data_IF_157756329562
#
_entry.id   IF_157756329562
#
_cell.length_a   1.000
_cell.length_b   1.000
_cell.length_c   1.000
_cell.angle_alpha   90.00
_cell.angle_beta   90.00
_cell.angle_gamma   90.00
#
_symmetry.space_group_name_H-M   'P 1'
#
loop_
_entity.id
_entity.type
_entity.pdbx_description
1 polymer ?
#
# COMPACT_ATOMS: atom_id res chain seq x y z
N UNK A 1 60.68 -30.15 25.33
CA UNK A 1 59.03 -30.13 24.75
C UNK A 1 58.50 -28.52 24.77
N UNK A 2 58.51 -27.90 23.68
CA UNK A 2 58.28 -26.84 23.46
C UNK A 2 56.54 -26.31 22.59
N UNK A 3 55.71 -26.02 23.46
CA UNK A 3 54.28 -25.88 23.29
C UNK A 3 53.98 -24.50 22.11
N UNK A 4 53.96 -25.26 21.31
CA UNK A 4 53.60 -23.94 19.91
C UNK A 4 51.56 -23.44 20.37
N UNK A 5 51.71 -22.10 20.97
CA UNK A 5 50.52 -21.54 20.65
C UNK A 5 50.04 -21.56 19.40
N UNK A 6 48.89 -21.95 19.48
CA UNK A 6 47.66 -21.59 17.94
C UNK A 6 47.17 -20.49 18.80
N UNK A 7 47.31 -19.40 17.54
CA UNK A 7 46.38 -17.91 17.51
C UNK A 7 45.02 -18.68 17.21
N UNK A 8 43.75 -18.29 17.76
CA UNK A 8 42.69 -18.63 17.27
C UNK A 8 42.29 -17.35 16.89
N UNK A 9 42.53 -17.19 15.46
CA UNK A 9 41.67 -15.77 15.11
C UNK A 9 40.51 -15.43 14.84
N UNK A 10 39.78 -14.54 16.22
CA UNK A 10 38.25 -14.19 15.89
C UNK A 10 38.11 -12.81 14.85
N UNK A 11 37.11 -13.58 13.95
CA UNK A 11 36.97 -12.94 13.06
C UNK A 11 35.57 -12.12 13.30
N UNK A 12 35.65 -10.34 13.64
CA UNK A 12 34.48 -9.93 14.26
C UNK A 12 33.25 -10.41 13.18
N UNK A 13 32.15 -10.81 13.09
CA UNK A 13 30.56 -10.80 12.15
C UNK A 13 30.05 -9.29 12.32
N UNK A 14 31.13 -8.70 11.33
CA UNK A 14 30.14 -7.27 11.14
C UNK A 14 28.65 -7.37 10.54
N UNK A 15 27.77 -7.11 11.52
CA UNK A 15 26.53 -7.64 10.74
C UNK A 15 25.89 -6.09 10.29
N UNK A 16 25.73 -5.71 9.15
CA UNK A 16 25.62 -4.46 8.50
C UNK A 16 24.19 -4.28 8.35
N UNK A 17 23.65 -3.61 9.49
CA UNK A 17 22.52 -3.09 9.62
C UNK A 17 21.89 -2.51 8.10
N UNK A 18 21.23 -3.22 7.12
CA UNK A 18 20.87 -2.43 5.41
C UNK A 18 19.59 -1.65 6.77
N UNK A 19 19.62 0.11 6.15
CA UNK A 19 18.64 1.19 6.72
C UNK A 19 18.33 1.20 5.29
N UNK A 20 17.18 0.89 4.90
CA UNK A 20 16.63 0.60 3.78
C UNK A 20 16.01 2.59 3.87
N UNK A 21 15.99 3.45 3.14
CA UNK A 21 15.43 4.80 2.67
C UNK A 21 13.81 4.48 2.86
N UNK A 22 13.41 5.66 3.58
CA UNK A 22 11.92 5.95 3.64
C UNK A 22 11.37 5.85 2.49
N UNK A 23 10.39 4.94 2.37
CA UNK A 23 9.57 4.65 0.87
C UNK A 23 8.83 6.04 0.91
N UNK A 24 7.76 5.99 1.69
CA UNK A 24 7.00 7.54 1.35
C UNK A 24 6.49 7.93 2.91
N UNK A 25 6.22 8.96 2.96
CA UNK A 25 6.09 10.08 4.17
C UNK A 25 4.10 10.16 4.41
N UNK A 26 3.32 9.47 4.83
CA UNK A 26 1.77 9.40 4.63
C UNK A 26 0.96 10.91 5.30
N UNK A 27 2.42 11.23 6.32
CA UNK A 27 1.89 13.11 6.83
C UNK A 27 1.51 14.07 5.89
N UNK A 28 2.09 13.57 4.76
CA UNK A 28 2.52 14.84 3.37
C UNK A 28 0.76 14.35 2.85
N UNK A 29 0.23 13.93 2.50
CA UNK A 29 -1.31 13.46 1.92
C UNK A 29 -2.58 13.16 3.49
N UNK A 30 -3.91 13.24 2.65
CA UNK A 30 -5.20 13.24 3.69
C UNK A 30 -5.20 11.82 4.08
N UNK A 31 -5.28 11.38 5.35
CA UNK A 31 -5.40 10.33 6.10
C UNK A 31 -4.48 9.13 5.81
N UNK A 32 -4.77 9.05 7.52
CA UNK A 32 -3.48 7.51 7.36
C UNK A 32 -3.70 6.45 6.71
N UNK A 33 -2.71 5.71 5.89
CA UNK A 33 -2.83 4.36 5.52
C UNK A 33 -3.64 3.57 5.94
N UNK A 34 -4.70 3.17 4.99
CA UNK A 34 -5.00 1.58 5.22
C UNK A 34 -4.47 0.67 4.65
N UNK A 35 -5.53 -0.22 3.93
CA UNK A 35 -5.11 -1.17 2.64
C UNK A 35 -4.70 -0.58 1.30
N UNK A 36 -3.85 -1.42 0.92
CA UNK A 36 -3.04 -1.18 -0.28
C UNK A 36 -3.07 -2.45 -1.26
N UNK A 37 -2.22 -2.24 -2.70
CA UNK A 37 -2.26 -2.70 -3.87
C UNK A 37 -1.04 -2.92 -4.70
N UNK A 38 -0.84 -3.48 -5.68
CA UNK A 38 0.38 -3.21 -6.80
C UNK A 38 -0.05 -3.79 -8.09
N UNK A 39 0.13 -2.39 -8.76
CA UNK A 39 -0.52 -2.55 -10.31
C UNK A 39 0.97 -3.28 -11.17
N UNK A 40 0.28 -3.30 -12.17
CA UNK A 40 1.63 -3.90 -13.21
C UNK A 40 2.56 -3.15 -13.02
N UNK A 41 2.96 -1.92 -13.40
CA UNK A 41 3.86 -1.16 -13.33
C UNK A 41 4.75 -0.92 -12.24
N UNK A 42 4.73 -1.61 -11.23
CA UNK A 42 4.96 -2.39 -9.86
C UNK A 42 4.14 -0.74 -9.14
N UNK A 43 3.63 0.19 -8.99
CA UNK A 43 3.04 1.52 -8.49
C UNK A 43 1.99 0.74 -7.28
N UNK A 44 2.52 1.25 -6.19
CA UNK A 44 1.61 1.13 -5.10
C UNK A 44 0.73 1.55 -4.96
N UNK A 45 -0.90 1.15 -5.02
CA UNK A 45 -1.62 1.63 -4.61
C UNK A 45 -2.21 1.93 -2.95
N UNK A 46 -3.11 2.97 -2.29
CA UNK A 46 -3.09 2.86 -0.98
C UNK A 46 -4.44 3.61 -1.00
N UNK A 47 -5.20 3.20 0.14
CA UNK A 47 -6.68 4.00 0.63
C UNK A 47 -5.92 5.22 2.13
N UNK A 48 -6.24 6.38 1.93
CA UNK A 48 -6.42 7.46 2.63
C UNK A 48 -7.61 7.55 4.07
N UNK A 49 -8.08 6.61 4.78
CA UNK A 49 -8.66 6.15 5.69
C UNK A 49 -9.13 7.29 6.20
N UNK A 50 -10.05 8.11 6.32
CA UNK A 50 -10.32 9.53 6.75
C UNK A 50 -10.37 10.56 6.15
N UNK A 51 -9.66 10.29 5.11
CA UNK A 51 -9.25 11.70 4.33
C UNK A 51 -9.74 11.48 3.03
N UNK A 52 -10.76 10.05 2.60
CA UNK A 52 -11.49 10.20 1.11
C UNK A 52 -10.59 9.90 0.06
N UNK A 53 -9.64 9.52 0.07
CA UNK A 53 -9.07 9.46 -0.96
C UNK A 53 -8.16 8.34 -0.97
N UNK A 54 -7.37 7.90 -2.32
CA UNK A 54 -7.05 6.96 -3.18
C UNK A 54 -5.95 7.49 -3.23
N UNK A 55 -4.55 6.61 -2.92
CA UNK A 55 -3.38 7.59 -3.97
C UNK A 55 -2.68 6.00 -4.54
N UNK A 56 -2.10 6.23 -5.75
CA UNK A 56 -0.85 5.56 -6.57
C UNK A 56 0.29 6.28 -6.06
N UNK A 57 1.37 5.60 -5.89
CA UNK A 57 2.50 5.98 -5.81
C UNK A 57 3.52 5.15 -6.42
N UNK A 58 4.25 5.84 -6.89
CA UNK A 58 5.50 5.54 -7.79
C UNK A 58 6.32 4.26 -6.75
N UNK A 59 7.16 3.40 -7.78
CA UNK A 59 8.06 2.68 -6.91
C UNK A 59 9.09 3.33 -6.20
N UNK A 60 9.24 4.57 -6.15
CA UNK A 60 10.42 5.45 -5.59
C UNK A 60 9.47 6.44 -4.63
N UNK A 61 8.06 5.92 -4.37
CA UNK A 61 7.14 6.69 -3.53
C UNK A 61 6.57 8.38 -3.29
N UNK A 62 6.90 8.43 -5.04
CA UNK A 62 6.04 9.56 -5.30
C UNK A 62 4.87 9.26 -5.47
N UNK A 63 3.88 10.11 -5.39
CA UNK A 63 2.25 10.61 -5.65
C UNK A 63 2.65 10.34 -7.15
N UNK A 64 1.69 9.48 -7.88
CA UNK A 64 1.71 9.59 -9.20
C UNK A 64 -0.01 10.04 -9.75
N UNK A 65 -0.89 9.54 -8.82
CA UNK A 65 -2.11 9.97 -8.56
C UNK A 65 -2.91 10.58 -7.41
N UNK A 66 -3.92 10.56 -7.58
CA UNK A 66 -4.94 10.69 -6.33
C UNK A 66 -6.30 10.70 -6.69
N UNK A 67 -7.35 10.05 -6.26
CA UNK A 67 -8.60 10.00 -6.64
C UNK A 67 -9.40 10.26 -4.95
N UNK A 68 -10.15 11.27 -5.47
CA UNK A 68 -11.19 11.71 -4.71
C UNK A 68 -12.51 11.08 -4.31
N UNK A 69 -12.62 9.60 -3.45
CA UNK A 69 -13.36 9.14 -2.94
C UNK A 69 -15.03 10.07 -2.41
N UNK A 70 -16.71 9.69 -2.97
CA UNK A 70 -17.41 10.68 -2.28
C UNK A 70 -17.65 10.15 -0.71
N UNK A 71 -17.19 9.28 -0.07
CA UNK A 71 -17.16 9.05 1.51
C UNK A 71 -15.73 9.24 1.99
N UNK A 72 -16.00 9.28 3.10
CA UNK A 72 -14.23 9.61 4.36
C UNK A 72 -13.90 7.96 4.11
N UNK A 73 -14.34 7.34 4.42
CA UNK A 73 -13.07 5.96 5.27
C UNK A 73 -13.34 5.09 4.01
N UNK A 74 -12.64 5.51 2.70
CA UNK A 74 -12.08 4.17 1.78
C UNK A 74 -11.08 3.46 2.55
N UNK A 75 -11.02 2.33 2.27
CA UNK A 75 -10.06 1.30 3.54
C UNK A 75 -9.44 0.37 2.51
N UNK A 76 -9.86 -0.55 1.22
CA UNK A 76 -8.85 -1.23 0.78
C UNK A 76 -9.06 -1.34 -0.86
N UNK A 77 -8.15 -0.55 -1.78
CA UNK A 77 -8.13 -0.45 -2.99
C UNK A 77 -7.92 -1.98 -3.67
N UNK A 78 -8.30 -2.36 -5.10
CA UNK A 78 -8.00 -4.43 -4.97
C UNK A 78 -8.47 -4.17 -6.85
N UNK A 79 -7.79 -4.21 -7.56
CA UNK A 79 -7.55 -4.78 -8.99
C UNK A 79 -8.58 -6.11 -9.40
N UNK A 80 -9.56 -5.83 -10.19
CA UNK A 80 -10.47 -7.15 -10.43
C UNK A 80 -10.76 -6.94 -11.80
N UNK A 81 -11.70 -7.82 -11.71
CA UNK A 81 -12.61 -7.74 -13.57
C UNK A 81 -11.68 -8.74 -14.42
N UNK A 82 -12.33 -9.37 -15.35
CA UNK A 82 -11.80 -10.13 -16.70
C UNK A 82 -10.09 -9.70 -16.61
N UNK A 83 -10.61 -8.61 -17.39
CA UNK A 83 -8.75 -7.28 -17.42
C UNK A 83 -7.60 -7.46 -16.29
N UNK A 84 -8.34 -7.82 -15.48
CA UNK A 84 -7.53 -6.60 -14.04
C UNK A 84 -7.70 -5.38 -13.92
N UNK A 85 -8.66 -4.81 -14.84
CA UNK A 85 -8.63 -3.05 -14.96
C UNK A 85 -9.40 -2.44 -14.62
N UNK A 86 -10.33 -3.06 -13.60
CA UNK A 86 -11.23 -2.36 -12.89
C UNK A 86 -11.03 -2.35 -10.94
N UNK A 87 -10.69 -1.18 -10.75
CA UNK A 87 -10.27 -0.89 -9.58
C UNK A 87 -11.45 -0.99 -8.63
N UNK A 88 -11.51 -1.80 -7.83
CA UNK A 88 -12.43 -1.93 -6.53
C UNK A 88 -11.94 -1.66 -4.99
N UNK A 89 -13.17 -0.70 -4.59
CA UNK A 89 -12.60 -0.08 -3.16
C UNK A 89 -13.20 -0.46 -2.15
N UNK A 90 -13.38 -1.14 -1.23
CA UNK A 90 -13.78 -1.41 0.21
C UNK A 90 -14.12 0.39 0.93
N UNK A 91 -15.09 0.51 1.35
CA UNK A 91 -15.09 1.41 2.33
C UNK A 91 -15.66 1.08 3.90
N UNK A 92 -15.43 2.29 4.67
CA UNK A 92 -15.98 1.52 6.35
C UNK A 92 -16.91 2.63 6.60
N UNK A 93 -17.97 1.74 6.52
CA UNK A 93 -19.50 2.31 7.22
C UNK A 93 -19.21 3.12 8.55
N UNK A 94 -20.67 3.50 9.06
CA UNK A 94 -20.26 4.04 10.09
C UNK A 94 -19.93 5.13 11.08
N UNK A 95 -20.18 5.94 12.12
CA UNK A 95 -19.43 6.47 12.46
C UNK A 95 -20.01 8.29 11.99
N UNK A 96 -19.31 9.45 12.83
CA UNK A 96 -19.58 10.72 11.70
C UNK A 96 -18.78 10.72 10.81
N UNK A 97 -19.40 11.15 9.62
CA UNK A 97 -18.87 11.39 8.28
C UNK A 97 -18.88 13.48 8.10
N UNK A 98 -17.59 13.66 7.97
CA UNK A 98 -17.39 15.12 8.06
C UNK A 98 -17.20 14.79 6.71
N UNK A 99 -18.32 15.91 6.49
CA UNK A 99 -18.05 16.52 4.55
C UNK A 99 -18.56 15.88 3.61
N UNK A 100 -18.53 14.34 3.64
CA UNK A 100 -18.42 13.62 2.28
C UNK A 100 -19.99 12.60 2.63
N UNK A 101 -20.33 12.34 1.48
CA UNK A 101 -21.54 11.42 1.66
C UNK A 101 -21.85 10.35 2.31
N UNK A 102 -22.35 10.27 3.35
CA UNK A 102 -22.88 9.18 4.14
C UNK A 102 -23.39 8.26 4.05
N UNK A 103 -24.59 8.41 3.12
CA UNK A 103 -25.05 7.48 2.24
C UNK A 103 -24.55 6.09 2.39
N UNK A 104 -23.47 6.08 1.02
CA UNK A 104 -22.69 5.19 0.56
C UNK A 104 -21.67 5.22 1.78
N UNK A 105 -21.79 5.30 2.59
CA UNK A 105 -20.39 5.09 3.61
C UNK A 105 -20.34 3.82 3.73
N UNK A 106 -19.65 2.97 3.35
CA UNK A 106 -19.96 1.24 3.70
C UNK A 106 -19.41 0.71 2.63
N UNK A 107 -19.98 1.34 1.33
CA UNK A 107 -20.52 0.77 0.17
C UNK A 107 -18.74 0.29 -0.49
N UNK A 108 -19.41 -1.25 -1.60
CA UNK A 108 -18.55 -1.01 -2.42
C UNK A 108 -18.38 -0.25 -3.68
N UNK A 109 -17.55 0.04 -4.21
CA UNK A 109 -17.24 1.22 -5.08
C UNK A 109 -16.18 0.47 -6.35
N UNK A 110 -16.70 0.55 -7.60
CA UNK A 110 -15.70 0.34 -8.83
C UNK A 110 -15.36 1.62 -9.78
N UNK A 111 -13.87 1.59 -10.14
CA UNK A 111 -13.47 2.90 -10.56
C UNK A 111 -13.08 1.98 -12.13
N UNK A 112 -13.58 2.62 -12.91
CA UNK A 112 -13.07 2.20 -14.57
C UNK A 112 -12.69 3.18 -15.25
N UNK A 113 -11.98 2.73 -16.09
CA UNK A 113 -11.45 3.64 -17.48
C UNK A 113 -9.73 4.57 -17.27
N UNK A 114 -9.27 4.01 -15.73
CA UNK A 114 -7.98 4.14 -15.85
C UNK A 114 -7.17 4.41 -16.33
N UNK A 115 -7.21 3.03 -17.52
CA UNK A 115 -5.99 3.09 -18.13
C UNK A 115 -4.86 2.21 -17.54
N UNK A 116 -5.22 1.56 -16.54
CA UNK A 116 -4.22 0.73 -15.37
C UNK A 116 -4.70 -0.60 -15.11
N UNK A 117 -3.68 -1.59 -15.40
CA UNK A 117 -4.14 -2.81 -15.01
C UNK A 117 -3.31 -3.34 -13.50
N UNK A 118 -4.01 -4.08 -12.67
CA UNK A 118 -3.86 -4.73 -11.73
C UNK A 118 -2.71 -6.09 -12.04
N UNK A 119 -1.98 -6.80 -11.09
CA UNK A 119 -1.41 -8.00 -11.15
C UNK A 119 -2.70 -9.34 -10.39
N UNK A 120 -2.32 -10.14 -10.64
CA UNK A 120 -3.41 -11.55 -10.38
C UNK A 120 -2.67 -11.65 -8.98
N UNK A 121 -3.52 -11.72 -8.14
CA UNK A 121 -3.51 -12.02 -7.08
C UNK A 121 -3.14 -14.00 -6.35
N UNK A 122 -1.87 -13.94 -5.83
CA UNK A 122 -1.53 -15.70 -5.59
C UNK A 122 -2.66 -16.46 -4.74
N UNK A 123 -2.99 -17.18 -4.96
CA UNK A 123 -3.98 -17.75 -4.19
C UNK A 123 -3.51 -18.40 -3.15
N UNK A 124 -3.91 -18.42 -2.13
CA UNK A 124 -3.71 -19.68 -1.03
C UNK A 124 -4.00 -21.12 -1.14
N UNK A 125 -2.88 -21.88 -0.83
CA UNK A 125 -3.34 -23.41 -1.17
C UNK A 125 -3.44 -24.46 -0.08
N UNK A 126 -4.31 -24.82 0.38
CA UNK A 126 -4.98 -25.63 1.38
C UNK A 126 -4.61 -27.05 1.01
#
# INVERSE_FOLDING_TARGET
MRLKKRSVLFWPVFVVKRVLPLFFDTKVVSGPPDGGNVDREGCYWQAGVGGGQIYRLSPKGKVLMSIDMPIEKPSKPMFGGPNLDVLYVTSIGGGEAKGRNRSEAGSLFAITGLGIQGMSQTRFNV
#
